data_IF_910823003037
#
_entry.id   IF_910823003037
#
_cell.length_a   1.000
_cell.length_b   1.000
_cell.length_c   1.000
_cell.angle_alpha   90.00
_cell.angle_beta   90.00
_cell.angle_gamma   90.00
#
_symmetry.space_group_name_H-M   'P 1'
#
loop_
_entity.id
_entity.type
_entity.pdbx_description
1 polymer ?
#
# COMPACT_ATOMS: atom_id res chain seq x y z
N UNK A 1 61.02 76.10 -69.65
CA UNK A 1 61.78 76.35 -68.69
C UNK A 1 63.58 75.62 -68.85
N UNK A 2 64.59 76.61 -68.21
CA UNK A 2 65.60 76.40 -68.12
C UNK A 2 66.06 74.68 -67.47
N UNK A 3 66.09 73.73 -67.96
CA UNK A 3 66.12 72.45 -67.14
C UNK A 3 67.78 72.69 -66.50
N UNK A 4 67.94 72.08 -65.62
CA UNK A 4 69.14 72.01 -64.46
C UNK A 4 70.08 71.02 -64.61
N UNK A 5 70.78 70.91 -65.54
CA UNK A 5 71.97 70.23 -66.06
C UNK A 5 72.85 70.08 -64.98
N UNK A 6 73.15 69.27 -64.22
CA UNK A 6 73.76 68.44 -62.74
C UNK A 6 75.55 68.44 -63.40
N UNK A 7 75.97 69.38 -62.87
CA UNK A 7 77.53 69.67 -62.88
C UNK A 7 78.08 68.49 -62.80
N UNK A 8 78.24 67.57 -62.54
CA UNK A 8 78.49 66.28 -62.27
C UNK A 8 78.22 65.19 -63.10
N UNK A 9 77.32 64.90 -64.01
CA UNK A 9 77.06 63.84 -64.68
C UNK A 9 75.97 63.20 -64.55
N UNK A 10 75.48 63.46 -63.75
CA UNK A 10 74.05 62.54 -63.15
C UNK A 10 72.99 63.20 -63.35
N UNK A 11 71.88 62.96 -64.47
CA UNK A 11 70.66 62.89 -64.83
C UNK A 11 69.66 62.85 -63.23
N UNK A 12 68.96 63.87 -62.99
CA UNK A 12 68.05 63.59 -61.66
C UNK A 12 66.52 62.97 -61.67
N UNK A 13 67.10 61.43 -61.73
CA UNK A 13 66.11 60.35 -61.74
C UNK A 13 65.01 59.98 -60.75
N UNK A 14 64.23 61.00 -60.45
CA UNK A 14 63.66 61.10 -59.39
C UNK A 14 62.72 60.13 -59.69
N UNK A 15 62.70 58.68 -59.62
CA UNK A 15 61.20 58.00 -59.84
C UNK A 15 61.70 56.75 -60.93
N UNK A 16 62.76 56.39 -61.25
CA UNK A 16 63.59 54.93 -62.36
C UNK A 16 63.09 55.42 -63.71
N UNK A 17 62.48 56.58 -64.13
CA UNK A 17 62.66 56.91 -65.72
C UNK A 17 63.28 58.22 -66.24
N UNK A 18 63.59 58.37 -67.50
CA UNK A 18 64.27 59.84 -68.01
C UNK A 18 63.04 60.56 -68.64
N UNK A 19 63.31 61.90 -68.16
CA UNK A 19 62.39 62.70 -68.19
C UNK A 19 62.02 63.03 -69.69
N UNK A 20 63.17 63.09 -70.34
CA UNK A 20 62.80 63.33 -71.95
C UNK A 20 62.13 62.47 -72.97
N UNK A 21 62.37 60.92 -72.56
CA UNK A 21 61.85 59.84 -73.15
C UNK A 21 60.49 59.93 -73.00
N UNK A 22 59.97 60.57 -71.43
CA UNK A 22 58.48 60.65 -70.88
C UNK A 22 57.98 61.67 -72.11
N UNK A 23 58.58 62.95 -71.67
CA UNK A 23 58.15 63.91 -73.09
C UNK A 23 57.95 63.54 -74.22
N UNK A 24 59.03 62.91 -74.64
CA UNK A 24 59.09 62.60 -76.34
C UNK A 24 57.77 61.16 -76.46
N UNK A 25 57.59 60.30 -75.39
CA UNK A 25 56.02 59.70 -75.35
C UNK A 25 54.75 60.06 -75.34
N UNK A 26 54.94 61.08 -74.66
CA UNK A 26 53.90 62.22 -74.40
C UNK A 26 53.39 62.93 -75.26
N UNK A 27 54.39 63.73 -76.30
CA UNK A 27 54.08 64.14 -77.47
C UNK A 27 54.07 63.67 -78.85
N UNK A 28 54.40 62.34 -78.73
CA UNK A 28 54.29 61.28 -79.54
C UNK A 28 52.69 60.84 -79.51
N UNK A 29 52.03 60.62 -78.48
CA UNK A 29 51.05 60.23 -77.77
C UNK A 29 50.00 61.01 -77.71
N UNK A 30 50.27 62.04 -77.75
CA UNK A 30 49.57 63.22 -77.64
C UNK A 30 49.04 63.67 -79.75
N UNK A 31 50.24 63.95 -80.23
CA UNK A 31 49.89 63.55 -81.59
C UNK A 31 48.94 62.53 -82.42
N UNK A 32 49.23 61.53 -82.03
CA UNK A 32 48.63 59.96 -82.72
C UNK A 32 47.65 59.99 -81.93
N UNK A 33 46.87 61.06 -80.67
CA UNK A 33 45.11 61.10 -80.20
C UNK A 33 44.89 62.31 -80.76
N UNK A 34 45.70 63.49 -81.49
CA UNK A 34 45.12 64.67 -82.03
C UNK A 34 44.63 64.12 -83.76
N UNK A 35 45.64 63.31 -84.43
CA UNK A 35 45.39 62.37 -85.70
C UNK A 35 44.25 61.39 -85.75
N UNK A 36 44.11 60.77 -84.56
CA UNK A 36 43.03 60.16 -84.12
C UNK A 36 41.51 60.99 -83.61
N UNK A 37 41.35 62.02 -83.42
CA UNK A 37 40.14 63.19 -83.14
C UNK A 37 39.95 63.52 -84.98
N UNK A 38 41.09 64.07 -85.46
CA UNK A 38 41.25 64.80 -86.82
C UNK A 38 39.99 63.10 -88.13
N UNK A 39 40.50 62.47 -87.76
CA UNK A 39 40.27 60.48 -88.38
C UNK A 39 38.67 60.69 -87.92
N UNK A 40 38.51 60.99 -86.77
CA UNK A 40 36.81 60.47 -86.07
C UNK A 40 36.31 61.53 -86.93
N UNK A 41 36.78 62.99 -86.74
CA UNK A 41 35.80 64.11 -86.97
C UNK A 41 35.26 64.13 -88.38
N UNK A 42 36.44 63.36 -89.54
CA UNK A 42 36.12 63.45 -90.30
C UNK A 42 35.28 62.16 -90.85
N UNK A 43 35.45 61.23 -90.06
CA UNK A 43 34.89 59.72 -90.02
C UNK A 43 33.03 60.57 -89.73
N UNK A 44 33.10 60.79 -88.34
CA UNK A 44 31.56 61.71 -88.29
C UNK A 44 31.42 62.40 -88.93
N UNK A 45 32.15 63.67 -90.36
CA UNK A 45 31.51 64.09 -91.02
C UNK A 45 30.45 63.34 -91.94
N UNK A 46 31.37 62.19 -92.23
CA UNK A 46 31.00 61.64 -93.46
C UNK A 46 29.98 60.67 -93.24
N UNK A 47 29.78 60.27 -91.75
CA UNK A 47 28.68 59.30 -91.52
C UNK A 47 27.39 60.36 -91.43
N UNK A 48 27.51 61.99 -90.60
CA UNK A 48 25.95 63.01 -91.07
C UNK A 48 25.94 62.45 -91.81
N UNK A 49 26.97 63.73 -92.81
CA UNK A 49 26.75 63.57 -94.91
C UNK A 49 25.80 61.77 -95.33
N UNK A 50 26.01 60.73 -94.74
CA UNK A 50 25.18 59.46 -95.26
C UNK A 50 24.01 59.61 -95.04
N UNK A 51 23.97 59.81 -93.17
CA UNK A 51 22.67 59.45 -92.47
C UNK A 51 21.67 61.06 -93.05
N UNK A 52 21.83 62.02 -93.59
CA UNK A 52 21.77 62.95 -94.00
C UNK A 52 21.07 62.15 -95.34
N UNK A 53 21.31 61.60 -96.64
CA UNK A 53 21.40 61.26 -97.69
C UNK A 53 20.72 59.83 -97.49
N UNK A 54 20.43 59.22 -96.45
CA UNK A 54 19.81 58.47 -96.67
C UNK A 54 18.55 58.75 -95.86
N UNK A 55 18.56 59.86 -94.86
CA UNK A 55 17.04 60.25 -94.92
C UNK A 55 16.61 61.28 -95.78
N UNK A 56 16.91 62.01 -96.94
CA UNK A 56 16.76 62.55 -97.93
C UNK A 56 16.42 61.83 -99.28
N UNK A 57 16.74 60.32 -99.29
CA UNK A 57 16.30 59.26 -100.26
C UNK A 57 15.05 58.72 -99.61
N UNK A 58 14.79 58.27 -98.24
CA UNK A 58 13.85 57.66 -97.54
C UNK A 58 12.38 58.76 -98.02
N UNK A 59 12.88 60.06 -97.46
CA UNK A 59 11.69 61.01 -97.89
C UNK A 59 11.33 61.54 -98.95
N UNK A 60 12.36 61.09 -99.75
CA UNK A 60 11.98 61.03 -101.71
C UNK A 60 11.58 59.58 -102.36
N UNK A 61 11.49 58.66 -101.59
CA UNK A 61 10.53 57.50 -101.21
C UNK A 61 9.01 57.87 -100.86
N UNK A 62 8.85 57.99 -99.84
CA UNK A 62 7.71 58.47 -98.79
C UNK A 62 7.13 59.86 -99.90
N UNK A 63 7.58 60.86 -100.34
CA UNK A 63 7.31 61.91 -101.53
C UNK A 63 7.20 61.58 -102.52
N UNK A 64 7.24 59.84 -103.39
CA UNK A 64 7.36 59.77 -104.40
C UNK A 64 6.11 59.28 -104.47
N UNK A 65 4.94 59.62 -106.06
CA UNK A 65 3.78 59.40 -106.04
C UNK A 65 3.87 58.08 -106.35
N UNK A 66 2.52 57.05 -106.16
CA UNK A 66 2.27 55.43 -106.18
C UNK A 66 3.00 55.31 -107.42
N UNK A 67 3.13 54.71 -108.34
CA UNK A 67 3.63 54.03 -109.63
C UNK A 67 2.59 54.08 -110.56
N UNK A 68 2.15 55.26 -111.22
CA UNK A 68 0.88 55.02 -112.04
C UNK A 68 1.21 54.48 -113.58
N UNK A 69 0.65 53.03 -113.68
CA UNK A 69 1.25 52.31 -114.43
C UNK A 69 0.16 52.33 -115.76
N UNK A 70 -0.94 53.43 -116.06
CA UNK A 70 -1.88 53.96 -116.90
C UNK A 70 -0.61 54.77 -117.51
N UNK A 71 0.23 55.48 -117.55
CA UNK A 71 1.02 55.92 -118.34
C UNK A 71 2.02 55.31 -119.27
N UNK A 72 2.22 53.67 -118.46
CA UNK A 72 2.57 52.46 -119.18
C UNK A 72 1.96 51.76 -120.25
N UNK A 73 0.57 51.54 -120.05
CA UNK A 73 -0.14 51.20 -120.94
C UNK A 73 -1.44 50.97 -120.01
N UNK A 74 -2.86 50.91 -120.84
CA UNK A 74 -4.30 50.48 -120.06
C UNK A 74 -4.05 49.00 -119.26
N UNK A 75 -3.61 48.29 -120.10
CA UNK A 75 -3.15 46.79 -119.93
C UNK A 75 -2.62 47.00 -118.04
N UNK A 76 -1.44 47.75 -118.25
CA UNK A 76 -0.28 47.97 -117.28
C UNK A 76 -1.86 47.81 -115.91
N UNK A 77 -1.83 49.31 -116.22
CA UNK A 77 -3.05 49.90 -115.33
C UNK A 77 -4.42 49.19 -114.70
N UNK A 78 -4.67 48.17 -115.57
CA UNK A 78 -6.14 46.93 -115.30
C UNK A 78 -4.96 46.07 -114.93
N UNK A 79 -3.76 45.43 -115.18
CA UNK A 79 -3.45 44.36 -113.87
C UNK A 79 -3.20 44.96 -113.08
N UNK A 80 -2.44 46.12 -112.68
CA UNK A 80 -2.45 46.79 -110.95
C UNK A 80 -4.16 46.79 -110.63
N UNK A 81 -4.68 46.96 -110.82
CA UNK A 81 -6.09 47.04 -110.79
C UNK A 81 -6.39 45.41 -110.32
N UNK A 82 -6.40 44.80 -110.82
CA UNK A 82 -6.67 43.25 -110.88
C UNK A 82 -5.70 42.83 -109.15
N UNK A 83 -4.70 43.51 -108.78
CA UNK A 83 -3.79 42.52 -108.44
C UNK A 83 -4.33 43.35 -106.68
N UNK A 84 -5.03 44.84 -106.47
CA UNK A 84 -4.98 45.51 -105.45
C UNK A 84 -6.34 44.66 -105.22
N UNK A 85 -7.37 44.48 -106.18
CA UNK A 85 -8.50 43.56 -105.66
C UNK A 85 -8.22 42.21 -105.43
N UNK A 86 -7.64 41.59 -105.74
CA UNK A 86 -7.13 39.88 -105.04
C UNK A 86 -6.33 40.33 -103.66
N UNK A 87 -5.49 41.05 -103.62
CA UNK A 87 -5.00 41.74 -102.03
C UNK A 87 -5.90 41.72 -101.03
N UNK A 88 -6.76 42.75 -101.76
CA UNK A 88 -8.03 42.89 -100.35
C UNK A 88 -8.41 42.01 -100.21
N UNK A 89 -8.99 41.15 -101.30
CA UNK A 89 -10.10 39.78 -100.70
C UNK A 89 -9.12 38.60 -100.04
N UNK A 90 -7.83 38.71 -100.38
CA UNK A 90 -6.94 38.17 -99.30
C UNK A 90 -6.86 38.55 -98.45
N UNK A 91 -6.62 39.70 -97.88
CA UNK A 91 -6.30 40.11 -96.71
C UNK A 91 -8.09 40.22 -96.16
N UNK A 92 -9.10 40.37 -96.70
CA UNK A 92 -10.65 40.44 -95.81
C UNK A 92 -10.52 38.73 -95.84
N UNK A 93 -10.15 37.98 -96.56
CA UNK A 93 -10.16 36.24 -96.16
C UNK A 93 -9.50 36.22 -94.83
N UNK A 94 -8.33 36.34 -95.12
CA UNK A 94 -7.13 36.27 -93.71
C UNK A 94 -7.95 36.66 -92.51
N UNK A 95 -8.42 37.94 -92.35
CA UNK A 95 -8.88 38.70 -91.33
C UNK A 95 -10.30 38.01 -91.18
N UNK A 96 -10.84 37.44 -91.62
CA UNK A 96 -12.05 36.60 -91.32
C UNK A 96 -11.46 35.23 -91.01
N UNK A 97 -10.92 34.25 -91.18
CA UNK A 97 -10.43 33.24 -91.13
C UNK A 97 -9.53 33.25 -89.37
N UNK A 98 -9.21 34.89 -89.58
CA UNK A 98 -8.30 34.58 -87.69
C UNK A 98 -9.25 35.06 -87.19
N UNK A 99 -10.59 35.93 -87.30
CA UNK A 99 -11.70 35.83 -86.39
C UNK A 99 -12.39 34.79 -86.14
N UNK A 100 -12.79 33.55 -87.09
CA UNK A 100 -13.17 32.77 -87.20
C UNK A 100 -12.38 31.31 -86.19
N UNK A 101 -11.34 31.77 -86.20
CA UNK A 101 -10.39 30.81 -85.70
C UNK A 101 -10.39 31.13 -84.15
N UNK A 102 -10.23 32.68 -83.65
CA UNK A 102 -9.97 32.80 -82.50
C UNK A 102 -11.90 32.45 -81.98
N UNK A 103 -12.73 32.89 -82.33
CA UNK A 103 -14.32 32.57 -82.34
C UNK A 103 -14.01 31.27 -81.88
N UNK A 104 -14.14 30.45 -82.32
CA UNK A 104 -14.04 28.85 -82.32
C UNK A 104 -12.73 28.69 -80.83
N UNK A 105 -11.83 29.46 -80.62
CA UNK A 105 -10.85 28.99 -79.47
C UNK A 105 -11.70 29.41 -78.45
N UNK A 106 -12.17 30.64 -78.19
CA UNK A 106 -13.29 30.96 -77.20
C UNK A 106 -13.84 30.54 -76.80
N UNK A 107 -14.78 29.65 -77.47
CA UNK A 107 -16.06 28.66 -77.66
C UNK A 107 -15.59 26.98 -76.81
N UNK A 108 -14.59 27.30 -77.49
CA UNK A 108 -13.45 25.55 -76.64
C UNK A 108 -13.00 25.80 -75.27
N UNK A 109 -12.78 27.44 -74.99
CA UNK A 109 -12.24 27.82 -74.27
C UNK A 109 -13.51 27.99 -72.89
N UNK A 110 -14.60 28.38 -73.19
CA UNK A 110 -15.53 28.27 -72.68
C UNK A 110 -16.61 26.71 -72.00
N UNK A 111 -16.01 25.69 -73.60
CA UNK A 111 -16.84 24.67 -73.12
C UNK A 111 -15.95 23.66 -72.36
N UNK A 112 -14.47 24.22 -72.52
CA UNK A 112 -13.61 23.17 -71.36
C UNK A 112 -13.81 23.95 -70.15
N UNK A 113 -14.13 25.44 -69.62
CA UNK A 113 -14.11 25.82 -68.63
C UNK A 113 -15.65 25.09 -67.61
N UNK A 114 -16.27 25.07 -68.11
CA UNK A 114 -17.70 24.62 -68.01
C UNK A 114 -17.36 23.20 -67.76
N UNK A 115 -16.94 22.48 -68.39
CA UNK A 115 -16.93 20.81 -68.19
C UNK A 115 -15.98 21.16 -66.94
N UNK A 116 -15.24 21.61 -66.64
CA UNK A 116 -14.06 21.51 -65.25
C UNK A 116 -15.20 22.42 -63.96
N UNK A 117 -15.80 23.15 -64.53
CA UNK A 117 -16.90 23.52 -63.30
C UNK A 117 -17.76 22.69 -62.80
N UNK A 118 -18.27 22.08 -63.33
CA UNK A 118 -19.53 20.85 -63.59
C UNK A 118 -18.63 19.56 -63.12
N UNK A 119 -17.43 19.44 -63.14
CA UNK A 119 -17.00 17.52 -62.71
C UNK A 119 -16.24 18.69 -61.46
N UNK A 120 -15.57 19.73 -61.07
CA UNK A 120 -15.27 19.82 -60.08
C UNK A 120 -16.55 20.25 -58.83
N UNK A 121 -17.59 20.22 -59.26
CA UNK A 121 -18.87 20.69 -58.68
C UNK A 121 -19.23 19.27 -58.33
N UNK A 122 -19.43 18.26 -59.10
CA UNK A 122 -19.61 16.77 -59.07
C UNK A 122 -18.67 16.19 -57.97
N UNK A 123 -17.45 16.62 -58.01
CA UNK A 123 -16.38 15.43 -57.64
C UNK A 123 -16.71 15.94 -55.35
N UNK A 124 -17.15 17.48 -55.87
CA UNK A 124 -16.97 17.97 -54.07
C UNK A 124 -18.31 17.42 -53.84
N UNK A 125 -19.36 17.22 -54.28
CA UNK A 125 -20.33 16.36 -53.81
C UNK A 125 -20.09 15.06 -53.62
N UNK A 126 -19.74 13.84 -54.25
CA UNK A 126 -19.52 13.10 -54.29
C UNK A 126 -18.68 12.90 -53.16
N UNK A 127 -17.50 13.70 -52.40
CA UNK A 127 -16.44 13.71 -51.47
C UNK A 127 -17.25 14.03 -50.21
N UNK A 128 -18.14 15.08 -50.82
CA UNK A 128 -19.05 15.63 -49.48
C UNK A 128 -20.20 14.40 -49.02
N UNK A 129 -20.68 13.72 -49.75
CA UNK A 129 -21.26 12.90 -49.50
C UNK A 129 -20.46 11.48 -49.22
N UNK A 130 -19.40 11.00 -49.17
CA UNK A 130 -18.86 10.12 -48.99
C UNK A 130 -18.12 10.61 -47.14
N UNK A 131 -18.06 11.99 -46.82
CA UNK A 131 -17.14 11.77 -45.51
C UNK A 131 -19.12 12.01 -44.62
N UNK A 132 -19.74 12.61 -44.91
CA UNK A 132 -20.98 12.37 -44.17
C UNK A 132 -21.42 11.10 -44.01
N UNK A 133 -21.59 9.78 -44.79
CA UNK A 133 -21.63 8.79 -44.83
C UNK A 133 -20.53 8.00 -44.23
N UNK A 134 -19.16 8.41 -43.69
CA UNK A 134 -18.26 8.30 -42.91
C UNK A 134 -17.85 8.66 -41.70
N UNK A 135 -18.67 9.73 -41.19
CA UNK A 135 -19.01 10.65 -40.14
C UNK A 135 -20.03 9.36 -38.99
N UNK A 136 -21.22 9.77 -40.25
CA UNK A 136 -22.69 8.85 -39.53
C UNK A 136 -21.65 7.43 -39.31
N UNK A 137 -21.18 6.64 -40.27
CA UNK A 137 -20.55 5.51 -39.55
C UNK A 137 -19.94 5.67 -38.42
N UNK A 138 -19.57 6.42 -37.81
CA UNK A 138 -18.04 6.19 -37.09
C UNK A 138 -18.41 7.16 -35.93
N UNK A 139 -19.72 8.24 -36.17
CA UNK A 139 -20.51 7.79 -34.95
C UNK A 139 -21.27 6.48 -34.53
N UNK A 140 -22.34 6.04 -35.15
CA UNK A 140 -23.08 5.13 -35.23
C UNK A 140 -21.71 3.76 -34.23
N UNK A 141 -20.92 3.42 -35.05
CA UNK A 141 -20.27 2.72 -34.28
C UNK A 141 -19.43 2.90 -32.87
N UNK A 142 -19.43 4.48 -32.90
CA UNK A 142 -19.05 4.52 -30.62
C UNK A 142 -20.13 4.67 -30.21
N UNK A 143 -21.20 5.03 -30.91
CA UNK A 143 -22.35 5.12 -30.14
C UNK A 143 -22.84 3.25 -29.67
N UNK A 144 -22.43 2.42 -30.69
CA UNK A 144 -22.98 0.94 -30.38
C UNK A 144 -21.46 1.04 -28.91
N UNK A 145 -20.76 1.04 -28.80
CA UNK A 145 -19.10 0.74 -27.54
C UNK A 145 -19.65 1.09 -27.02
N UNK A 146 -20.55 2.62 -26.81
CA UNK A 146 -20.56 3.04 -25.51
C UNK A 146 -21.97 2.55 -24.76
N UNK A 147 -22.61 2.21 -25.65
CA UNK A 147 -23.98 1.10 -25.13
C UNK A 147 -23.93 0.10 -24.76
N UNK A 148 -23.03 -0.93 -25.62
CA UNK A 148 -22.06 -2.42 -25.03
C UNK A 148 -21.68 -2.18 -23.71
N UNK A 149 -20.44 -0.84 -23.77
CA UNK A 149 -19.45 -0.61 -22.20
C UNK A 149 -20.54 -0.26 -21.17
N UNK A 150 -21.60 0.55 -21.32
CA UNK A 150 -22.57 0.89 -20.43
C UNK A 150 -23.76 0.04 -19.69
N UNK A 151 -23.88 -1.70 -20.73
CA UNK A 151 -24.32 -2.54 -20.77
C UNK A 151 -23.58 -3.63 -20.04
N UNK A 152 -22.27 -3.19 -20.17
CA UNK A 152 -21.08 -4.48 -19.08
C UNK A 152 -21.22 -3.82 -17.69
N UNK A 153 -20.52 -3.02 -17.91
CA UNK A 153 -20.92 -1.81 -16.25
C UNK A 153 -21.88 -2.21 -15.46
N UNK A 154 -23.20 -2.05 -16.26
CA UNK A 154 -24.19 -2.43 -15.19
C UNK A 154 -24.70 -3.93 -15.08
N UNK A 155 -24.03 -4.61 -15.63
CA UNK A 155 -23.85 -5.98 -15.94
C UNK A 155 -23.14 -6.38 -14.53
N UNK A 156 -22.28 -5.83 -14.82
CA UNK A 156 -21.01 -5.62 -13.53
C UNK A 156 -21.56 -6.00 -11.51
N UNK A 157 -21.99 -4.81 -12.39
CA UNK A 157 -22.31 -4.00 -11.06
C UNK A 157 -23.35 -4.93 -10.25
N UNK A 158 -24.61 -4.98 -10.91
CA UNK A 158 -25.59 -6.74 -10.86
C UNK A 158 -24.98 -7.18 -10.64
N UNK A 159 -23.91 -7.77 -10.99
CA UNK A 159 -23.30 -9.28 -10.64
C UNK A 159 -22.51 -8.97 -9.28
N UNK A 160 -21.67 -8.27 -9.28
CA UNK A 160 -21.39 -7.29 -8.01
C UNK A 160 -22.02 -7.66 -6.38
N UNK A 161 -23.17 -6.87 -6.75
CA UNK A 161 -24.25 -6.08 -5.88
C UNK A 161 -25.20 -7.86 -5.11
N UNK A 162 -25.41 -8.57 -6.47
CA UNK A 162 -25.70 -9.81 -6.10
C UNK A 162 -24.54 -10.46 -5.55
N UNK A 163 -23.66 -10.65 -5.56
CA UNK A 163 -22.32 -11.86 -4.99
C UNK A 163 -22.32 -10.78 -3.29
N UNK A 164 -22.49 -9.73 -3.21
CA UNK A 164 -22.13 -9.41 -1.52
C UNK A 164 -23.64 -9.38 -1.34
N UNK A 165 -24.36 -9.86 -1.54
CA UNK A 165 -25.82 -9.97 -1.50
C UNK A 165 -25.77 -11.29 -0.79
N UNK A 166 -25.57 -11.91 -1.67
CA UNK A 166 -24.91 -13.38 -1.16
C UNK A 166 -24.32 -13.37 0.39
N UNK A 167 -22.89 -12.96 0.16
CA UNK A 167 -21.77 -13.28 0.94
C UNK A 167 -22.39 -12.76 2.39
N UNK A 168 -23.47 -11.16 2.50
CA UNK A 168 -23.91 -11.24 3.71
C UNK A 168 -24.71 -12.02 3.83
N UNK A 169 -25.64 -12.68 3.44
CA UNK A 169 -26.85 -13.78 3.99
C UNK A 169 -26.28 -14.60 4.23
N UNK A 170 -25.04 -15.58 3.48
CA UNK A 170 -23.89 -16.57 4.21
C UNK A 170 -23.05 -16.20 5.28
N UNK A 171 -22.27 -14.41 5.59
CA UNK A 171 -22.48 -14.51 6.60
C UNK A 171 -22.98 -14.77 8.07
N UNK A 172 -24.87 -13.78 7.63
CA UNK A 172 -25.28 -14.10 8.79
C UNK A 172 -26.14 -14.80 9.11
N UNK A 173 -26.06 -16.36 8.23
CA UNK A 173 -26.49 -17.62 8.16
C UNK A 173 -24.91 -18.04 9.45
N UNK A 174 -23.96 -17.90 9.18
CA UNK A 174 -22.79 -18.58 10.04
C UNK A 174 -22.54 -18.19 11.55
N UNK A 175 -22.91 -16.91 11.52
CA UNK A 175 -22.98 -16.05 12.63
C UNK A 175 -24.09 -16.80 13.59
N UNK A 176 -25.38 -16.98 12.91
CA UNK A 176 -26.71 -17.78 14.03
C UNK A 176 -26.52 -19.08 13.99
N UNK A 177 -25.55 -19.96 13.31
CA UNK A 177 -25.10 -21.07 13.63
C UNK A 177 -23.77 -21.42 14.49
N UNK A 178 -23.43 -19.91 14.57
CA UNK A 178 -22.25 -20.10 15.96
C UNK A 178 -22.82 -19.40 17.04
N UNK A 179 -23.64 -18.75 17.14
CA UNK A 179 -24.49 -18.47 18.44
C UNK A 179 -24.84 -19.45 18.57
N UNK A 180 -26.16 -20.23 17.77
CA UNK A 180 -26.85 -21.01 18.19
C UNK A 180 -26.13 -22.55 18.70
N UNK A 181 -24.79 -22.98 18.28
CA UNK A 181 -23.68 -24.05 18.86
C UNK A 181 -22.91 -23.34 20.49
N UNK A 182 -22.88 -21.89 20.30
CA UNK A 182 -22.52 -21.43 21.60
C UNK A 182 -23.74 -21.47 22.56
N UNK A 183 -24.85 -21.17 22.43
CA UNK A 183 -26.24 -21.50 23.28
C UNK A 183 -26.12 -23.06 24.07
N UNK A 184 -26.21 -24.19 22.64
CA UNK A 184 -25.84 -25.57 23.30
C UNK A 184 -24.88 -25.56 23.87
N UNK A 185 -23.66 -25.13 23.92
CA UNK A 185 -22.26 -25.37 24.35
C UNK A 185 -22.52 -24.59 25.90
N UNK A 186 -22.83 -23.48 26.26
CA UNK A 186 -23.54 -23.11 27.40
C UNK A 186 -24.38 -23.77 28.40
N UNK A 187 -25.78 -23.95 27.55
CA UNK A 187 -26.54 -25.12 28.22
C UNK A 187 -26.41 -26.32 28.64
N UNK A 188 -25.62 -26.65 27.60
CA UNK A 188 -24.57 -28.40 28.28
C UNK A 188 -23.96 -27.90 29.55
N UNK A 189 -22.84 -26.96 29.39
CA UNK A 189 -22.27 -26.64 30.75
C UNK A 189 -22.87 -26.38 32.20
N UNK A 190 -23.67 -25.64 31.65
CA UNK A 190 -24.99 -25.37 32.70
C UNK A 190 -25.54 -26.62 33.40
N UNK A 191 -26.13 -26.97 32.95
CA UNK A 191 -26.53 -28.74 32.84
C UNK A 191 -25.53 -29.72 33.60
N UNK A 192 -24.22 -29.65 33.00
CA UNK A 192 -23.44 -30.49 33.76
C UNK A 192 -22.87 -29.98 35.02
N UNK A 193 -22.64 -28.27 35.10
CA UNK A 193 -22.39 -27.83 36.45
C UNK A 193 -23.58 -28.36 37.41
N UNK A 194 -24.55 -27.86 36.97
CA UNK A 194 -25.66 -28.33 37.99
C UNK A 194 -25.84 -29.28 38.34
N UNK A 195 -25.74 -30.70 37.92
CA UNK A 195 -25.58 -31.68 38.05
C UNK A 195 -24.44 -32.04 39.14
N UNK A 196 -23.38 -31.59 39.03
CA UNK A 196 -21.71 -31.54 39.86
C UNK A 196 -21.94 -31.09 41.15
N UNK A 197 -22.99 -29.66 41.13
CA UNK A 197 -23.08 -29.00 42.57
C UNK A 197 -24.43 -30.48 42.78
N UNK A 198 -25.09 -30.35 42.55
CA UNK A 198 -26.19 -31.87 42.97
C UNK A 198 -25.16 -32.84 43.66
N UNK A 199 -24.08 -33.16 42.80
CA UNK A 199 -23.31 -34.23 43.60
C UNK A 199 -22.56 -33.67 44.75
N UNK A 200 -21.71 -33.15 44.79
CA UNK A 200 -21.14 -32.23 45.63
C UNK A 200 -22.23 -32.37 46.94
N UNK A 201 -23.17 -31.34 46.79
CA UNK A 201 -24.15 -31.23 48.15
C UNK A 201 -24.76 -32.68 48.80
N UNK A 202 -24.66 -33.19 47.79
CA UNK A 202 -25.21 -35.17 48.29
C UNK A 202 -23.92 -35.67 49.06
N UNK A 203 -22.58 -35.20 48.46
CA UNK A 203 -21.29 -35.71 49.18
C UNK A 203 -21.13 -35.08 50.61
N UNK A 204 -21.19 -33.91 50.79
CA UNK A 204 -21.40 -32.78 51.48
C UNK A 204 -22.71 -33.27 52.34
N UNK A 205 -23.44 -33.74 52.37
CA UNK A 205 -24.65 -33.89 53.13
C UNK A 205 -24.54 -35.09 53.76
N UNK A 206 -23.77 -36.36 53.15
CA UNK A 206 -23.34 -37.88 53.15
C UNK A 206 -22.24 -37.37 54.23
N UNK A 207 -21.45 -36.38 54.25
CA UNK A 207 -19.84 -36.38 55.22
C UNK A 207 -20.66 -35.36 56.48
N UNK A 208 -21.49 -34.75 56.83
CA UNK A 208 -22.14 -33.99 57.92
C UNK A 208 -23.06 -34.55 58.38
N UNK A 209 -23.90 -35.77 57.63
CA UNK A 209 -24.81 -36.76 58.79
C UNK A 209 -23.69 -37.59 58.77
N UNK A 210 -22.39 -37.71 58.82
CA UNK A 210 -21.74 -39.22 59.48
C UNK A 210 -20.62 -38.50 60.56
N UNK A 211 -20.31 -37.25 60.33
CA UNK A 211 -20.20 -36.54 61.55
C UNK A 211 -21.17 -36.55 62.58
N UNK A 212 -22.28 -36.04 62.24
CA UNK A 212 -23.19 -35.41 63.51
C UNK A 212 -23.49 -37.27 63.98
N UNK A 213 -23.42 -38.18 63.41
CA UNK A 213 -23.69 -39.34 63.58
C UNK A 213 -22.98 -39.71 64.93
N UNK A 214 -21.20 -39.67 64.78
CA UNK A 214 -19.93 -40.06 65.34
C UNK A 214 -19.72 -38.73 66.27
N UNK A 215 -21.00 -37.67 66.41
CA UNK A 215 -21.12 -36.14 67.93
C UNK A 215 -21.89 -37.11 68.27
N UNK A 216 -23.03 -37.50 68.12
CA UNK A 216 -23.88 -38.38 69.27
C UNK A 216 -23.46 -39.27 69.66
N UNK A 217 -22.79 -40.19 68.81
CA UNK A 217 -21.72 -41.35 69.25
C UNK A 217 -21.06 -41.06 70.41
N UNK A 218 -20.22 -40.13 70.23
CA UNK A 218 -19.23 -39.95 71.24
C UNK A 218 -20.01 -39.07 72.41
N UNK A 219 -21.16 -38.62 72.33
CA UNK A 219 -21.54 -37.87 73.08
C UNK A 219 -22.41 -38.71 74.38
N UNK A 220 -23.21 -39.79 73.79
CA UNK A 220 -23.74 -41.43 74.14
C UNK A 220 -23.00 -41.64 75.18
N UNK A 221 -21.66 -42.13 74.30
CA UNK A 221 -20.57 -42.59 75.09
C UNK A 221 -19.90 -41.88 76.23
N UNK A 222 -20.15 -40.72 76.48
CA UNK A 222 -19.56 -39.49 77.19
C UNK A 222 -20.54 -39.46 78.31
N UNK A 223 -21.79 -39.57 77.64
CA UNK A 223 -22.74 -39.32 78.96
C UNK A 223 -22.95 -41.19 79.74
N UNK A 224 -23.13 -42.56 79.13
CA UNK A 224 -22.43 -43.54 79.90
C UNK A 224 -21.55 -43.07 80.86
N UNK A 225 -20.20 -43.27 80.25
CA UNK A 225 -19.15 -42.75 80.67
C UNK A 225 -19.14 -42.26 81.94
N UNK A 226 -19.71 -41.10 81.72
CA UNK A 226 -19.95 -39.92 83.22
C UNK A 226 -21.53 -40.99 84.01
N UNK A 227 -22.54 -41.44 83.51
CA UNK A 227 -22.94 -42.32 84.51
C UNK A 227 -22.46 -43.34 85.09
N UNK A 228 -21.43 -44.32 84.38
CA UNK A 228 -20.67 -44.93 85.41
C UNK A 228 -19.23 -44.84 86.22
N UNK A 229 -19.16 -43.52 86.11
CA UNK A 229 -18.33 -42.64 87.00
C UNK A 229 -19.04 -42.51 88.10
N UNK A 230 -20.45 -41.67 88.03
CA UNK A 230 -21.59 -41.13 88.63
C UNK A 230 -21.48 -42.73 89.47
N UNK A 231 -22.05 -43.89 88.87
CA UNK A 231 -22.45 -44.83 90.11
C UNK A 231 -21.51 -45.07 90.54
N UNK A 232 -19.87 -45.51 90.26
CA UNK A 232 -18.71 -45.78 91.02
C UNK A 232 -18.29 -45.11 92.13
N UNK A 233 -18.84 -43.55 91.87
CA UNK A 233 -18.24 -42.37 92.88
C UNK A 233 -19.76 -43.09 94.14
N UNK A 234 -20.95 -43.08 93.82
CA UNK A 234 -21.99 -43.70 94.69
C UNK A 234 -21.48 -44.63 95.61
N UNK A 235 -20.93 -45.97 94.77
CA UNK A 235 -20.73 -47.03 95.05
C UNK A 235 -19.39 -47.21 96.27
N UNK A 236 -18.41 -46.22 95.67
CA UNK A 236 -17.60 -45.75 96.61
C UNK A 236 -18.06 -44.83 98.15
N UNK A 237 -18.46 -44.14 97.81
CA UNK A 237 -19.22 -43.60 98.97
C UNK A 237 -19.91 -44.12 100.09
N UNK A 238 -20.94 -45.58 99.44
CA UNK A 238 -21.74 -46.58 100.25
C UNK A 238 -20.58 -47.21 100.55
N UNK A 239 -19.90 -47.50 100.03
CA UNK A 239 -18.05 -47.88 100.54
C UNK A 239 -17.60 -47.43 101.97
N UNK A 240 -17.60 -46.49 101.30
CA UNK A 240 -16.57 -45.51 102.67
C UNK A 240 -17.85 -45.39 103.80
N UNK A 241 -18.85 -44.86 104.10
CA UNK A 241 -20.22 -45.04 104.87
C UNK A 241 -20.39 -46.33 105.32
N UNK A 242 -20.38 -47.29 104.74
CA UNK A 242 -20.62 -48.82 105.24
C UNK A 242 -19.51 -48.63 106.38
N UNK A 243 -17.76 -48.59 105.87
CA UNK A 243 -16.63 -48.81 106.63
C UNK A 243 -16.81 -47.55 107.54
N UNK A 244 -17.11 -46.67 107.73
CA UNK A 244 -17.28 -45.61 108.77
C UNK A 244 -18.68 -45.89 109.84
N UNK A 245 -19.29 -46.93 109.60
CA UNK A 245 -20.18 -47.30 109.56
C UNK A 245 -19.64 -48.24 111.05
N UNK A 246 -19.17 -49.45 110.69
CA UNK A 246 -18.14 -50.28 110.82
C UNK A 246 -17.03 -50.18 111.64
N UNK A 247 -16.46 -49.18 111.55
CA UNK A 247 -16.00 -48.44 112.92
C UNK A 247 -16.42 -47.74 113.78
N UNK A 248 -17.68 -47.17 113.80
CA UNK A 248 -18.31 -46.63 114.60
C UNK A 248 -18.92 -47.79 115.64
N UNK A 249 -19.33 -48.78 115.20
CA UNK A 249 -19.77 -49.81 115.77
C UNK A 249 -18.96 -50.33 116.52
N UNK A 250 -17.20 -50.37 115.62
CA UNK A 250 -16.46 -51.09 116.65
C UNK A 250 -15.72 -50.32 118.08
N UNK A 251 -15.79 -49.19 117.28
CA UNK A 251 -15.38 -48.09 118.46
C UNK A 251 -16.81 -48.03 119.65
N UNK A 252 -17.53 -47.77 119.26
CA UNK A 252 -18.82 -47.89 120.49
C UNK A 252 -19.37 -49.81 121.06
N UNK A 253 -18.14 -50.42 120.56
CA UNK A 253 -17.92 -51.70 120.87
C UNK A 253 -16.53 -51.97 121.78
N UNK A 254 -15.62 -50.98 121.93
CA UNK A 254 -14.54 -50.83 122.24
C UNK A 254 -14.89 -49.68 123.93
N UNK A 255 -15.61 -48.91 123.39
CA UNK A 255 -16.10 -48.26 124.35
C UNK A 255 -17.15 -48.84 125.31
N UNK A 256 -17.63 -49.54 125.26
CA UNK A 256 -18.96 -50.36 125.78
C UNK A 256 -17.60 -52.19 126.21
N UNK A 257 -17.18 -51.90 125.93
CA UNK A 257 -15.76 -53.14 126.76
C UNK A 257 -15.00 -52.44 127.89
N UNK A 258 -14.48 -51.01 127.56
CA UNK A 258 -13.93 -49.86 128.39
C UNK A 258 -14.50 -49.79 129.71
N UNK A 259 -15.92 -49.22 129.19
CA UNK A 259 -16.84 -48.83 130.16
C UNK A 259 -17.21 -49.88 131.37
N UNK A 260 -17.22 -51.43 130.57
CA UNK A 260 -17.05 -53.01 131.45
C UNK A 260 -15.71 -52.65 132.18
N UNK A 261 -14.86 -52.84 131.56
CA UNK A 261 -14.03 -52.48 132.07
C UNK A 261 -13.40 -52.28 133.62
N UNK A 262 -13.82 -50.63 133.53
CA UNK A 262 -13.55 -49.18 134.87
C UNK A 262 -14.65 -49.69 135.73
N UNK A 263 -16.01 -50.19 135.08
CA UNK A 263 -17.41 -50.50 136.11
C UNK A 263 -16.65 -51.40 137.22
N UNK A 264 -15.62 -52.70 136.26
CA UNK A 264 -15.02 -53.89 136.88
C UNK A 264 -14.12 -53.31 137.64
N UNK A 265 -13.50 -52.42 137.19
CA UNK A 265 -12.14 -52.02 137.96
C UNK A 265 -12.66 -51.42 139.10
N UNK A 266 -13.89 -50.67 138.99
CA UNK A 266 -14.52 -49.58 140.39
C UNK A 266 -15.14 -50.57 141.49
N UNK A 267 -15.23 -51.63 141.16
CA UNK A 267 -15.79 -52.75 141.85
C UNK A 267 -14.96 -53.23 142.43
N UNK A 268 -13.99 -53.43 141.70
CA UNK A 268 -12.83 -54.36 142.53
C UNK A 268 -11.43 -53.31 143.03
N UNK A 269 -11.82 -51.86 142.97
CA UNK A 269 -11.42 -50.99 144.19
C UNK A 269 -12.44 -50.93 145.60
N UNK A 270 -13.91 -50.67 145.28
CA UNK A 270 -14.69 -50.54 146.22
C UNK A 270 -14.52 -51.72 146.78
N UNK A 271 -14.35 -53.00 146.39
CA UNK A 271 -13.83 -54.65 147.19
C UNK A 271 -12.69 -54.96 148.04
N UNK A 272 -11.76 -53.76 147.36
CA UNK A 272 -10.76 -53.64 148.36
C UNK A 272 -10.62 -52.42 149.41
N UNK A 273 -11.34 -51.38 148.88
CA UNK A 273 -11.36 -50.58 150.08
C UNK A 273 -12.72 -50.91 151.43
N UNK A 274 -13.28 -52.11 151.34
CA UNK A 274 -14.19 -51.98 151.92
C UNK A 274 -13.61 -53.19 153.02
N UNK A 275 -12.74 -53.91 152.46
CA UNK A 275 -11.83 -55.07 153.15
C UNK A 275 -10.70 -54.15 153.76
N UNK A 276 -9.80 -53.05 153.56
CA UNK A 276 -9.47 -52.09 154.33
C UNK A 276 -10.39 -51.43 155.46
N UNK A 277 -11.55 -50.89 155.21
CA UNK A 277 -11.83 -50.53 156.54
C UNK A 277 -12.52 -51.28 157.50
N UNK A 278 -13.18 -52.73 157.26
CA UNK A 278 -13.11 -53.54 157.95
C UNK A 278 -11.94 -53.93 158.89
N UNK A 279 -10.66 -54.12 158.05
CA UNK A 279 -9.71 -54.12 159.19
C UNK A 279 -9.44 -53.39 159.50
N UNK A 280 -9.29 -51.68 159.45
CA UNK A 280 -9.22 -50.16 160.18
C UNK A 280 -10.24 -50.65 161.28
N UNK A 281 -11.09 -50.70 161.08
CA UNK A 281 -12.67 -50.99 161.69
C UNK A 281 -12.27 -52.15 162.98
N UNK A 282 -11.70 -53.25 163.28
CA UNK A 282 -11.75 -54.19 164.30
C UNK A 282 -10.59 -53.60 164.71
N UNK A 283 -8.96 -53.14 164.27
CA UNK A 283 -8.01 -53.12 165.23
C UNK A 283 -8.16 -51.35 165.70
N UNK A 284 -8.76 -50.19 165.66
CA UNK A 284 -9.33 -49.54 165.93
C UNK A 284 -10.14 -49.57 167.39
N UNK A 285 -10.67 -51.07 167.81
CA UNK A 285 -11.06 -51.05 169.16
C UNK A 285 -10.43 -52.14 170.15
N UNK A 286 -9.61 -52.11 170.14
CA UNK A 286 -9.26 -52.68 171.32
C UNK A 286 -7.77 -52.46 171.58
N UNK A 287 -7.08 -51.60 170.77
CA UNK A 287 -5.41 -50.79 170.83
C UNK A 287 -5.09 -49.77 170.72
N UNK A 288 -5.18 -48.60 170.87
CA UNK A 288 -5.27 -46.86 170.51
C UNK A 288 -3.63 -46.67 170.66
N UNK A 289 -3.34 -46.44 169.65
CA UNK A 289 -2.17 -45.71 168.85
C UNK A 289 -2.40 -44.86 167.68
N UNK A 290 -1.17 -43.94 167.38
CA UNK A 290 -1.71 -42.74 166.26
C UNK A 290 -0.43 -43.27 165.67
N UNK A 291 -0.29 -43.10 164.24
CA UNK A 291 0.40 -42.77 162.63
C UNK A 291 -1.07 -41.80 161.75
N UNK A 292 -0.81 -40.71 161.55
CA UNK A 292 0.42 -40.19 160.48
C UNK A 292 -0.54 -40.61 159.00
N UNK A 293 -0.67 -39.11 158.26
CA UNK A 293 0.11 -38.03 157.71
C UNK A 293 0.68 -39.21 156.56
N UNK A 294 1.43 -37.98 155.89
CA UNK A 294 2.16 -37.83 154.61
C UNK A 294 1.50 -38.37 153.51
N UNK A 295 1.75 -38.25 151.81
CA UNK A 295 2.36 -36.69 151.27
C UNK A 295 1.17 -36.58 150.26
N UNK A 296 1.61 -35.69 149.56
CA UNK A 296 1.76 -35.52 148.35
C UNK A 296 2.72 -35.87 147.33
N UNK A 297 3.21 -36.55 146.21
CA UNK A 297 3.53 -35.21 145.28
C UNK A 297 3.13 -35.38 143.88
N UNK A 298 3.72 -34.93 142.79
CA UNK A 298 3.88 -34.18 141.69
C UNK A 298 4.64 -35.64 140.93
N UNK A 299 4.06 -35.81 139.15
CA UNK A 299 4.96 -35.51 137.98
C UNK A 299 5.61 -36.73 137.37
N UNK A 300 6.08 -36.47 136.37
CA UNK A 300 6.59 -37.45 135.55
C UNK A 300 6.86 -38.35 134.74
N UNK A 301 6.80 -38.17 133.31
CA UNK A 301 7.39 -39.07 132.57
C UNK A 301 7.15 -40.82 131.73
N UNK A 302 6.80 -40.59 130.26
CA UNK A 302 7.46 -41.34 129.43
C UNK A 302 7.30 -43.24 129.50
N UNK A 303 6.89 -43.77 128.95
CA UNK A 303 7.45 -43.99 127.32
C UNK A 303 8.16 -44.68 127.13
N UNK A 304 7.61 -46.37 126.12
CA UNK A 304 8.52 -47.01 125.51
C UNK A 304 7.48 -47.60 124.99
N UNK A 305 7.22 -48.08 123.27
CA UNK A 305 8.04 -48.17 122.14
C UNK A 305 8.55 -49.59 121.90
N UNK A 306 8.95 -49.96 120.74
CA UNK A 306 9.20 -50.88 119.82
C UNK A 306 8.44 -52.32 119.68
N UNK A 307 8.25 -53.24 118.48
CA UNK A 307 9.45 -53.10 117.57
C UNK A 307 9.12 -54.30 116.11
N UNK A 308 9.44 -53.07 115.25
CA UNK A 308 9.36 -53.90 113.43
C UNK A 308 9.15 -55.04 113.16
N UNK A 309 9.19 -55.30 112.00
CA UNK A 309 10.04 -55.40 110.54
C UNK A 309 9.57 -55.50 109.37
N UNK A 310 10.61 -55.17 108.45
CA UNK A 310 11.24 -54.62 107.54
C UNK A 310 11.27 -55.22 105.96
N UNK A 311 11.99 -55.09 105.15
CA UNK A 311 13.10 -54.01 104.42
C UNK A 311 12.89 -53.79 103.01
N UNK A 312 12.71 -52.46 101.95
CA UNK A 312 12.59 -52.80 100.83
C UNK A 312 12.97 -51.39 100.11
N UNK A 313 13.88 -51.36 98.76
CA UNK A 313 14.36 -49.81 98.55
C UNK A 313 14.76 -49.70 97.10
N UNK A 314 14.66 -48.67 96.19
CA UNK A 314 14.74 -48.26 95.01
C UNK A 314 15.71 -48.66 94.32
N UNK A 315 16.25 -47.85 92.88
CA UNK A 315 15.46 -46.86 92.28
C UNK A 315 15.12 -46.74 90.67
N UNK A 316 14.95 -46.17 89.86
CA UNK A 316 15.87 -44.85 88.82
C UNK A 316 14.75 -43.94 88.28
N UNK A 317 15.68 -43.06 87.98
CA UNK A 317 14.93 -41.24 86.92
C UNK A 317 15.25 -41.72 85.28
N UNK A 318 13.89 -41.51 84.72
CA UNK A 318 14.35 -41.01 83.23
C UNK A 318 13.26 -39.43 82.55
N UNK A 319 13.76 -39.29 81.51
CA UNK A 319 13.84 -38.32 80.98
C UNK A 319 12.67 -38.15 80.15
N UNK A 320 12.13 -37.05 79.11
CA UNK A 320 11.46 -36.92 78.74
C UNK A 320 11.61 -37.02 76.75
N UNK A 321 10.97 -37.84 75.80
CA UNK A 321 10.99 -38.12 74.68
C UNK A 321 10.50 -37.50 73.78
N UNK A 322 11.67 -36.20 73.63
CA UNK A 322 11.22 -35.45 72.07
C UNK A 322 10.97 -36.15 70.46
N UNK A 323 10.44 -36.43 70.17
CA UNK A 323 10.14 -36.88 68.30
C UNK A 323 10.03 -35.74 67.56
N UNK A 324 11.09 -35.15 66.96
CA UNK A 324 11.31 -34.42 66.02
C UNK A 324 12.09 -35.21 64.99
N UNK A 325 11.02 -35.57 63.88
CA UNK A 325 11.57 -36.08 62.28
C UNK A 325 11.33 -34.76 61.32
N UNK A 326 12.94 -35.08 60.55
CA UNK A 326 13.33 -34.27 59.75
C UNK A 326 12.81 -34.53 58.38
N UNK A 327 11.41 -33.23 58.46
CA UNK A 327 10.89 -33.10 56.94
C UNK A 327 11.70 -31.94 55.95
N UNK A 328 11.91 -32.81 55.12
CA UNK A 328 13.31 -32.02 54.31
C UNK A 328 12.09 -30.43 53.56
N UNK A 329 12.58 -29.05 53.70
CA UNK A 329 11.97 -28.33 53.21
C UNK A 329 12.08 -28.50 51.47
N UNK A 330 11.35 -28.24 50.70
CA UNK A 330 11.45 -28.34 49.24
C UNK A 330 10.11 -27.34 48.99
N UNK A 331 11.33 -26.81 47.85
CA UNK A 331 10.30 -25.75 46.80
C UNK A 331 9.96 -24.07 47.71
N UNK A 332 11.01 -23.52 47.58
CA UNK A 332 10.54 -22.10 47.68
C UNK A 332 9.43 -21.50 46.62
N UNK A 333 8.51 -20.58 46.95
CA UNK A 333 7.56 -20.64 46.22
C UNK A 333 7.65 -19.24 45.24
N UNK A 334 8.62 -18.64 45.72
CA UNK A 334 9.11 -17.04 44.61
C UNK A 334 10.26 -17.62 43.61
N UNK A 335 9.17 -18.60 42.78
CA UNK A 335 9.29 -18.08 41.18
C UNK A 335 8.84 -16.65 40.94
N UNK A 336 9.15 -15.91 40.80
CA UNK A 336 8.55 -14.91 39.41
C UNK A 336 7.71 -15.70 38.43
N UNK A 337 6.91 -14.74 38.32
CA UNK A 337 5.85 -15.49 36.82
C UNK A 337 6.17 -14.79 36.06
N UNK A 338 7.50 -15.54 35.28
CA UNK A 338 7.88 -15.03 34.02
C UNK A 338 6.60 -15.30 32.88
N UNK A 339 6.03 -14.00 32.11
CA UNK A 339 5.22 -13.92 31.63
C UNK A 339 5.54 -14.82 30.36
N UNK A 340 4.94 -15.67 29.59
CA UNK A 340 4.90 -15.98 28.48
C UNK A 340 5.22 -14.78 27.24
N UNK A 341 6.70 -14.77 26.69
CA UNK A 341 6.32 -14.03 25.56
C UNK A 341 5.04 -14.07 24.73
N UNK A 342 4.66 -12.81 23.72
CA UNK A 342 3.73 -12.52 22.80
C UNK A 342 4.31 -13.65 21.74
N UNK A 343 3.92 -14.13 21.72
CA UNK A 343 4.04 -15.26 20.07
C UNK A 343 4.34 -14.31 18.82
N UNK A 344 5.51 -14.31 18.17
CA UNK A 344 6.09 -13.73 17.01
C UNK A 344 4.60 -13.85 15.87
N UNK A 345 4.34 -12.77 15.00
CA UNK A 345 3.12 -13.01 14.04
C UNK A 345 4.00 -14.45 13.31
N UNK A 346 3.16 -14.80 12.48
CA UNK A 346 3.74 -15.90 11.05
C UNK A 346 4.39 -15.14 10.38
N UNK A 347 5.03 -15.01 9.52
CA UNK A 347 5.70 -14.34 8.80
C UNK A 347 4.51 -14.51 7.58
N UNK A 348 4.97 -13.31 6.65
CA UNK A 348 3.57 -13.07 5.62
C UNK A 348 4.45 -14.16 4.75
N UNK A 349 2.64 -14.83 3.97
CA UNK A 349 3.11 -15.81 2.92
C UNK A 349 4.24 -15.49 1.58
N UNK A 350 5.32 -16.50 1.46
CA UNK A 350 6.57 -15.89 0.42
C UNK A 350 5.97 -15.85 -0.96
N UNK A 351 5.81 -14.56 -1.77
CA UNK A 351 5.28 -14.25 -2.45
C UNK A 351 5.63 -15.37 -4.15
N UNK A 352 5.02 -16.17 -4.32
CA UNK A 352 5.50 -17.04 -5.63
C UNK A 352 5.83 -16.48 -6.60
N UNK A 353 6.61 -17.51 -7.08
CA UNK A 353 7.66 -16.56 -8.25
C UNK A 353 7.41 -16.07 -9.30
N UNK A 354 7.24 -14.87 -9.89
CA UNK A 354 7.01 -14.48 -11.07
C UNK A 354 7.77 -14.37 -12.21
N UNK A 355 7.27 -15.82 -12.99
CA UNK A 355 7.09 -16.08 -13.82
C UNK A 355 6.18 -16.99 -14.84
N UNK A 356 5.38 -16.32 -16.28
CA UNK A 356 4.47 -17.18 -16.59
C UNK A 356 4.85 -15.25 -17.79
N UNK A 357 4.66 -15.92 -18.89
CA UNK A 357 4.87 -14.64 -20.16
C UNK A 357 3.55 -14.96 -20.33
N UNK A 358 2.95 -14.38 -20.70
CA UNK A 358 1.66 -14.12 -22.09
C UNK A 358 2.04 -14.49 -23.22
N UNK A 359 1.16 -15.46 -23.78
CA UNK A 359 1.32 -16.42 -25.05
C UNK A 359 1.16 -14.87 -25.65
N UNK A 360 2.06 -14.58 -26.71
CA UNK A 360 1.56 -13.77 -27.89
C UNK A 360 0.66 -14.26 -28.77
N UNK A 361 -0.69 -13.39 -29.38
CA UNK A 361 -0.85 -13.51 -29.95
C UNK A 361 -0.31 -14.23 -31.83
N UNK A 362 -0.84 -14.91 -31.96
CA UNK A 362 -0.22 -15.49 -33.59
C UNK A 362 -0.13 -14.33 -34.44
N UNK A 363 1.20 -14.56 -34.94
CA UNK A 363 1.47 -13.25 -36.41
C UNK A 363 0.05 -14.05 -37.48
N UNK A 364 0.18 -13.51 -38.06
CA UNK A 364 -0.83 -13.75 -39.46
C UNK A 364 0.18 -14.19 -40.24
N UNK A 365 -0.11 -15.56 -40.92
CA UNK A 365 0.75 -16.50 -41.79
C UNK A 365 0.82 -15.70 -43.05
N UNK A 366 2.34 -15.66 -43.92
CA UNK A 366 2.39 -15.19 -45.32
C UNK A 366 1.44 -16.14 -46.06
N UNK A 367 1.34 -15.36 -47.30
CA UNK A 367 0.72 -15.63 -48.46
C UNK A 367 1.31 -16.43 -49.10
N UNK A 368 0.65 -17.76 -49.39
CA UNK A 368 1.14 -18.83 -50.19
C UNK A 368 1.94 -18.42 -51.58
N UNK A 369 2.77 -19.23 -52.37
CA UNK A 369 3.52 -18.83 -53.22
C UNK A 369 3.29 -19.18 -54.49
N UNK A 370 3.13 -18.59 -55.59
CA UNK A 370 2.55 -18.84 -57.13
C UNK A 370 3.32 -20.80 -57.66
N UNK A 371 2.50 -21.06 -57.90
CA UNK A 371 2.82 -22.32 -58.61
C UNK A 371 3.65 -22.07 -59.92
N UNK A 372 5.02 -22.96 -60.36
CA UNK A 372 5.17 -23.05 -61.59
C UNK A 372 4.60 -22.90 -62.78
N UNK A 373 5.23 -22.86 -64.04
CA UNK A 373 4.77 -22.79 -65.47
C UNK A 373 4.67 -24.11 -66.55
N UNK A 374 3.70 -24.68 -67.04
CA UNK A 374 4.10 -25.36 -68.16
C UNK A 374 2.75 -25.99 -68.63
N UNK A 375 2.93 -25.58 -70.44
CA UNK A 375 3.48 -25.20 -71.57
C UNK A 375 2.60 -24.64 -72.51
N UNK A 376 3.28 -23.96 -73.31
CA UNK A 376 2.48 -23.03 -74.23
C UNK A 376 1.90 -23.47 -75.29
N UNK A 377 0.67 -23.36 -76.00
CA UNK A 377 0.41 -23.63 -77.30
C UNK A 377 0.20 -22.43 -78.19
N UNK A 378 0.77 -22.12 -79.57
CA UNK A 378 0.60 -21.72 -80.91
C UNK A 378 0.29 -20.27 -80.58
N UNK A 379 0.93 -19.16 -81.17
CA UNK A 379 0.85 -17.67 -81.99
C UNK A 379 0.50 -17.52 -83.21
N UNK A 380 -0.39 -16.58 -83.73
CA UNK A 380 -1.08 -16.06 -84.61
C UNK A 380 -0.56 -14.59 -84.33
N UNK A 381 -0.30 -13.58 -86.01
CA UNK A 381 0.47 -12.47 -85.46
C UNK A 381 -0.46 -11.16 -85.94
N UNK A 382 -0.63 -10.26 -84.82
CA UNK A 382 -1.38 -8.86 -85.45
C UNK A 382 0.10 -7.85 -84.85
N UNK A 383 -0.18 -6.56 -85.12
CA UNK A 383 0.66 -6.04 -85.94
C UNK A 383 1.99 -4.87 -85.34
N UNK A 384 2.24 -4.03 -86.43
CA UNK A 384 3.60 -3.34 -85.77
C UNK A 384 3.03 -1.43 -85.22
N UNK A 385 3.24 -1.56 -84.03
CA UNK A 385 3.49 -0.19 -83.05
C UNK A 385 4.25 0.35 -84.42
N UNK A 386 3.92 2.00 -84.63
CA UNK A 386 4.54 2.62 -85.31
C UNK A 386 5.41 3.30 -84.18
N UNK A 387 6.03 4.31 -83.90
CA UNK A 387 7.47 4.89 -83.10
C UNK A 387 7.05 6.18 -83.37
N UNK A 388 5.96 6.95 -82.88
CA UNK A 388 5.54 8.60 -82.47
C UNK A 388 6.81 9.03 -81.55
N UNK A 389 7.26 10.16 -82.76
CA UNK A 389 8.21 11.20 -82.41
C UNK A 389 7.90 12.21 -81.05
N UNK A 390 8.64 11.59 -79.83
CA UNK A 390 8.53 12.42 -78.69
C UNK A 390 8.55 13.96 -78.98
N UNK A 391 8.05 14.44 -79.39
CA UNK A 391 8.80 16.37 -79.55
C UNK A 391 8.40 16.94 -77.43
N UNK A 392 9.59 16.78 -77.17
CA UNK A 392 10.15 17.67 -75.56
C UNK A 392 10.11 18.92 -76.12
N UNK A 393 9.13 19.93 -75.32
CA UNK A 393 9.03 21.39 -75.66
C UNK A 393 10.31 21.75 -74.62
N UNK A 394 11.60 22.52 -75.41
CA UNK A 394 12.55 23.16 -74.59
C UNK A 394 11.67 24.67 -74.25
N UNK A 395 11.28 24.49 -72.84
CA UNK A 395 10.85 25.87 -71.72
C UNK A 395 12.30 26.47 -72.26
N UNK A 396 12.53 27.89 -72.75
CA UNK A 396 12.95 28.93 -72.78
C UNK A 396 12.02 29.92 -71.67
N UNK A 397 13.11 29.92 -70.63
CA UNK A 397 12.78 31.16 -69.63
C UNK A 397 13.24 32.16 -70.07
N UNK A 398 12.65 33.00 -70.00
CA UNK A 398 12.28 34.23 -70.61
C UNK A 398 13.17 35.02 -69.30
N UNK A 399 14.25 35.23 -68.82
CA UNK A 399 14.99 36.41 -67.56
C UNK A 399 14.31 37.75 -67.75
N UNK A 400 12.96 37.88 -67.34
CA UNK A 400 12.21 39.34 -67.39
C UNK A 400 13.12 40.07 -65.95
N UNK A 401 14.41 40.37 -66.29
CA UNK A 401 15.30 41.40 -65.43
C UNK A 401 14.39 42.16 -64.50
N UNK A 402 13.60 41.88 -63.68
CA UNK A 402 12.90 42.41 -62.51
C UNK A 402 13.35 42.39 -60.95
N UNK A 403 14.79 42.79 -60.21
CA UNK A 403 15.53 42.63 -59.21
C UNK A 403 14.37 43.12 -58.13
N UNK A 404 14.12 41.73 -57.55
CA UNK A 404 13.05 42.27 -56.63
C UNK A 404 14.04 42.23 -55.35
N UNK A 405 14.19 43.66 -55.01
CA UNK A 405 14.99 44.26 -53.69
C UNK A 405 14.37 43.81 -52.86
N UNK A 406 14.66 42.45 -52.07
CA UNK A 406 13.47 42.04 -50.76
C UNK A 406 14.46 42.69 -49.45
N UNK A 407 14.38 43.57 -49.77
CA UNK A 407 15.26 44.35 -48.09
C UNK A 407 14.24 44.94 -47.68
N UNK A 408 14.23 44.58 -45.87
CA UNK A 408 13.12 45.36 -45.26
C UNK A 408 13.02 46.45 -44.92
N UNK A 409 12.33 47.83 -45.39
CA UNK A 409 12.10 49.22 -45.15
C UNK A 409 12.38 49.50 -43.78
N UNK A 410 13.38 49.99 -43.37
CA UNK A 410 14.18 50.24 -41.98
C UNK A 410 14.10 51.74 -41.38
N UNK A 411 12.99 52.37 -42.28
CA UNK A 411 12.89 53.88 -42.21
C UNK A 411 11.48 54.63 -41.84
N UNK A 412 10.88 54.78 -41.03
CA UNK A 412 9.75 55.43 -40.97
C UNK A 412 8.81 56.09 -39.51
N UNK A 413 10.31 56.79 -39.38
CA UNK A 413 9.77 57.65 -38.16
C UNK A 413 10.27 59.23 -37.94
N UNK A 414 9.57 59.86 -38.30
CA UNK A 414 10.06 61.66 -38.58
C UNK A 414 9.74 61.55 -39.45
N UNK A 415 9.10 63.19 -40.47
CA UNK A 415 8.85 64.09 -39.49
C UNK A 415 7.40 64.71 -40.01
N UNK A 416 6.80 65.72 -39.05
CA UNK A 416 5.85 66.87 -39.20
C UNK A 416 4.77 66.43 -40.28
N UNK A 417 3.71 66.14 -40.14
CA UNK A 417 2.48 67.55 -40.29
C UNK A 417 2.15 67.76 -38.97
#
# INVERSE_FOLDING_TARGET
MSDAVSQYGFTPSRRGYAPDQVDAAVTALSRERDEAWERLSVLGGGLREMEKRLADIKQAAEDAPDPDFAELSDQAAALLGIALNEADAVHAKAKRSGEDARDAAHEAGEAAAQAAKEFAAKLREETDQFVRRTDERSRAEAERLRAEADAEARALVHAATGHAARVRVSAANASEQSEATLAERRRKADEDFAAAETAADAAVAKVTAAADARVKEAEQHREAMLEEARRLDTDAQAKADAALAAAREKADRIKAASDREQADFTKRLDKVQTHLDHIKGTLASLTGAAVGAIEDPEDAAQAVEAKKADLGKPPVTDQPTAVLGPVKPKADPRRPYTAPEPAEPPAPPVKPASFAKDPLPPKPATAPAAPEAAPAPEAKPEPEAKAEARIVPKIVIVDDGIDHDTRPNRNRIQRKG
#
